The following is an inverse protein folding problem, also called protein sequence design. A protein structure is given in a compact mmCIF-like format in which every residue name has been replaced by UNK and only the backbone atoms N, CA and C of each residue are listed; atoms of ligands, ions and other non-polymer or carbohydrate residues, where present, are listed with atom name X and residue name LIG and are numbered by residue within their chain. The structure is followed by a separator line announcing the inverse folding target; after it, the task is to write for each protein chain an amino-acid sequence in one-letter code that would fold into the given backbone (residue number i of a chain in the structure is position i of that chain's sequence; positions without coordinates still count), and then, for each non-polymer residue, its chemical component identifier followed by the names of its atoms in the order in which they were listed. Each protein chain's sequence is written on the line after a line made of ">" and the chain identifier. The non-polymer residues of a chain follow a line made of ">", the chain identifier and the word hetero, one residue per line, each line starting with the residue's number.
data_IF_833081360920
#
_entry.id   IF_833081360920
#
_cell.length_a   1.000
_cell.length_b   1.000
_cell.length_c   1.000
_cell.angle_alpha   90.00
_cell.angle_beta   90.00
_cell.angle_gamma   90.00
#
_symmetry.space_group_name_H-M   'P 1'
#
loop_
_entity.id
_entity.type
_entity.pdbx_description
1 polymer ?
#
# COMPACT_ATOMS: atom_id res chain seq x y z
N UNK A 1 6.97 8.26 15.94
CA UNK A 1 7.92 7.16 15.27
C UNK A 1 8.28 7.19 14.39
N UNK A 2 7.75 8.06 13.02
CA UNK A 2 8.72 8.48 11.87
C UNK A 2 10.00 8.95 11.56
N UNK A 3 11.10 9.44 12.26
CA UNK A 3 12.15 9.89 11.96
C UNK A 3 13.32 9.05 11.37
N UNK A 4 13.17 7.70 11.89
CA UNK A 4 14.24 6.41 11.42
C UNK A 4 13.74 5.66 10.10
N UNK A 5 12.32 5.60 9.72
CA UNK A 5 11.84 5.29 8.44
C UNK A 5 12.50 6.11 7.60
N UNK A 6 12.40 7.67 7.59
CA UNK A 6 12.92 8.75 6.83
C UNK A 6 14.33 8.47 6.31
N UNK A 7 15.46 8.15 7.50
CA UNK A 7 16.76 8.46 7.09
C UNK A 7 16.76 7.04 6.66
N UNK A 8 16.20 5.49 6.80
CA UNK A 8 15.84 4.06 6.20
C UNK A 8 15.70 4.42 4.28
N UNK A 9 14.83 5.11 4.41
CA UNK A 9 14.57 5.08 3.11
C UNK A 9 16.02 5.84 1.92
N UNK A 10 16.80 6.83 2.41
CA UNK A 10 17.64 7.41 1.75
C UNK A 10 18.93 6.54 1.70
N UNK A 11 19.17 5.81 2.86
CA UNK A 11 19.78 4.51 3.07
C UNK A 11 19.75 3.13 3.45
N UNK A 12 18.71 2.55 2.63
CA UNK A 12 17.95 1.37 3.09
C UNK A 12 18.64 0.23 3.78
N UNK A 13 20.40 0.01 3.38
CA UNK A 13 21.52 -0.96 3.52
C UNK A 13 22.23 -0.56 4.69
N UNK A 14 21.80 0.74 5.75
CA UNK A 14 22.63 1.35 6.61
C UNK A 14 22.13 0.65 7.47
N UNK A 15 20.65 0.50 8.31
CA UNK A 15 20.61 0.28 9.30
C UNK A 15 19.28 -1.40 9.04
N UNK A 16 18.88 -1.97 9.86
CA UNK A 16 17.60 -2.81 9.66
C UNK A 16 15.91 -2.25 8.98
N UNK A 17 15.45 -2.45 9.28
CA UNK A 17 14.54 -1.61 8.50
C UNK A 17 13.27 -2.25 10.15
N UNK A 18 12.60 -1.11 10.63
CA UNK A 18 11.56 -1.68 11.47
C UNK A 18 10.54 -2.10 10.91
N UNK A 19 9.82 -3.71 11.61
CA UNK A 19 8.63 -3.71 10.97
C UNK A 19 7.56 -2.92 11.91
N UNK A 20 7.69 -2.05 12.69
CA UNK A 20 6.99 -1.47 12.80
C UNK A 20 6.68 -0.29 11.94
N UNK A 21 7.35 0.05 11.36
CA UNK A 21 7.34 0.91 10.23
C UNK A 21 7.12 0.89 8.87
N UNK A 22 6.39 -0.41 8.98
CA UNK A 22 5.75 -0.96 7.67
C UNK A 22 4.62 -0.91 7.15
N UNK A 23 3.03 -0.06 8.03
CA UNK A 23 2.10 0.83 7.99
C UNK A 23 2.50 1.89 7.37
N UNK A 24 3.50 2.67 7.57
CA UNK A 24 3.18 4.31 7.22
C UNK A 24 4.19 4.35 5.97
N UNK A 25 5.44 3.02 6.05
CA UNK A 25 6.06 2.71 5.02
C UNK A 25 5.19 2.57 3.44
N UNK A 26 4.06 1.65 3.42
CA UNK A 26 2.95 0.92 2.87
C UNK A 26 2.07 2.25 2.17
N UNK A 27 2.04 2.77 3.60
CA UNK A 27 0.86 3.70 3.17
C UNK A 27 1.27 4.92 2.25
N UNK A 28 2.36 5.30 2.88
CA UNK A 28 3.26 6.91 1.64
C UNK A 28 3.45 6.11 0.53
N UNK A 29 3.90 4.58 -0.05
CA UNK A 29 3.78 3.96 -1.16
C UNK A 29 2.31 4.10 -1.71
N UNK A 30 1.41 4.33 -1.32
CA UNK A 30 -0.11 3.92 -2.03
C UNK A 30 -0.25 5.32 -2.41
N UNK A 31 -0.05 6.46 -1.39
CA UNK A 31 -0.57 7.68 -1.71
C UNK A 31 0.44 8.51 -2.53
N UNK A 32 1.33 7.92 -3.00
CA UNK A 32 1.84 8.49 -4.46
C UNK A 32 1.48 7.44 -5.46
N UNK A 33 0.79 6.53 -5.40
CA UNK A 33 0.07 5.29 -6.13
C UNK A 33 -0.96 6.46 -6.96
N UNK A 34 -1.41 6.51 -5.55
CA UNK A 34 -2.68 7.39 -5.49
C UNK A 34 -2.87 8.91 -6.98
N UNK A 35 -1.27 9.50 -6.65
CA UNK A 35 -1.46 10.67 -7.59
C UNK A 35 -0.64 10.39 -8.89
N UNK A 36 -0.49 9.02 -9.01
CA UNK A 36 0.45 8.82 -10.82
C UNK A 36 -0.23 8.01 -11.53
N UNK A 37 -0.36 7.08 -11.93
CA UNK A 37 -1.07 6.45 -13.17
C UNK A 37 -2.50 5.75 -12.07
N UNK A 38 -1.77 5.48 -11.08
CA UNK A 38 -3.00 4.26 -10.87
C UNK A 38 -3.87 5.07 -9.53
N UNK A 39 -4.12 6.04 -9.81
CA UNK A 39 -5.12 6.93 -9.34
C UNK A 39 -6.77 6.41 -9.70
N UNK A 40 -6.89 5.83 -10.94
CA UNK A 40 -8.12 5.52 -10.67
C UNK A 40 -8.54 3.93 -9.68
N UNK A 41 -7.62 3.80 -9.20
CA UNK A 41 -7.29 2.51 -7.98
C UNK A 41 -8.12 3.08 -6.76
N UNK A 42 -7.63 3.98 -6.28
CA UNK A 42 -8.41 4.88 -5.42
C UNK A 42 -9.20 6.07 -5.82
N UNK A 43 -10.12 5.56 -6.70
CA UNK A 43 -11.17 6.31 -6.95
C UNK A 43 -12.76 5.96 -6.55
N UNK A 44 -13.27 6.93 -6.65
CA UNK A 44 -14.81 6.56 -5.65
C UNK A 44 -15.60 5.39 -5.48
N UNK A 45 -15.63 4.38 -4.94
CA UNK A 45 -15.69 4.64 -3.14
C UNK A 45 -14.62 4.41 -2.31
N UNK A 46 -13.66 4.25 -3.29
CA UNK A 46 -12.51 3.37 -2.40
C UNK A 46 -11.33 4.92 -2.17
N UNK A 47 -11.11 5.38 -0.87
CA UNK A 47 -10.41 6.58 -0.58
C UNK A 47 -9.05 6.11 0.38
N UNK A 48 -7.75 6.58 0.71
CA UNK A 48 -7.05 5.63 1.17
C UNK A 48 -6.89 5.79 2.51
N UNK A 49 -7.45 7.01 3.14
CA UNK A 49 -8.08 6.93 4.56
C UNK A 49 -8.89 5.54 4.89
N UNK A 50 -9.80 5.79 4.33
CA UNK A 50 -10.68 3.79 4.41
C UNK A 50 -9.90 2.78 4.28
N UNK A 51 -9.09 2.79 3.42
CA UNK A 51 -7.78 1.41 2.99
C UNK A 51 -7.16 1.56 4.50
N UNK A 52 -6.52 2.72 4.95
CA UNK A 52 -6.02 2.23 6.09
C UNK A 52 -6.51 2.19 7.50
N UNK A 53 -7.91 2.66 7.71
CA UNK A 53 -8.65 2.74 8.72
C UNK A 53 -9.00 0.87 9.02
N UNK A 54 -9.44 0.77 7.70
CA UNK A 54 -9.82 -0.97 7.38
C UNK A 54 -9.05 -2.06 7.32
N UNK A 55 -7.57 -1.77 6.93
CA UNK A 55 -6.48 -2.58 6.93
C UNK A 55 -5.79 -2.52 8.13
N UNK A 56 -5.71 -1.49 9.23
CA UNK A 56 -5.59 -1.82 10.65
C UNK A 56 -5.75 -1.41 12.03
N UNK A 57 -7.47 -1.16 11.57
CA UNK A 57 -8.37 -1.42 12.47
C UNK A 57 -8.62 -0.09 13.08
N UNK A 58 -8.47 1.27 12.88
CA UNK A 58 -8.31 2.44 12.90
C UNK A 58 -9.33 2.90 12.74
N UNK A 59 -9.96 3.82 13.91
CA UNK A 59 -10.77 4.94 13.99
C UNK A 59 -10.76 6.09 12.67
N UNK A 60 -11.59 6.87 11.92
CA UNK A 60 -11.38 8.06 10.79
C UNK A 60 -10.56 9.17 11.29
N UNK A 61 -10.21 8.96 12.43
CA UNK A 61 -9.34 10.18 12.84
C UNK A 61 -7.75 9.55 12.84
N UNK A 62 -7.75 8.61 13.66
CA UNK A 62 -6.40 7.58 13.15
C UNK A 62 -5.70 7.61 11.85
N UNK A 63 -6.78 7.27 11.17
CA UNK A 63 -6.55 6.95 10.03
C UNK A 63 -6.17 8.18 9.19
N UNK A 64 -6.63 9.22 9.17
CA UNK A 64 -6.16 10.55 9.06
C UNK A 64 -5.13 10.89 9.63
N UNK A 65 -4.79 10.93 10.45
CA UNK A 65 -3.38 11.28 11.13
C UNK A 65 -2.12 10.52 10.62
N UNK A 66 -2.60 9.22 10.46
CA UNK A 66 -1.55 8.10 9.69
C UNK A 66 -1.65 8.35 8.17
N UNK A 67 -2.79 8.95 7.27
CA UNK A 67 -2.75 9.36 6.26
C UNK A 67 -1.31 10.42 5.84
N UNK A 68 -1.08 11.66 7.21
CA UNK A 68 -0.96 12.82 7.34
C UNK A 68 0.76 12.63 7.56
N UNK A 69 0.69 11.24 8.37
CA UNK A 69 1.93 10.42 8.64
C UNK A 69 2.79 10.39 7.68
N UNK A 70 2.22 9.66 6.93
CA UNK A 70 1.79 8.68 5.64
C UNK A 70 2.91 9.72 4.36
N UNK A 71 2.28 10.68 4.38
CA UNK A 71 2.41 12.05 3.39
C UNK A 71 3.81 12.76 3.61
N UNK A 72 3.96 12.85 4.97
CA UNK A 72 5.38 13.36 5.18
C UNK A 72 6.36 12.53 5.19
N UNK A 73 6.01 11.61 5.05
CA UNK A 73 7.37 10.29 4.60
C UNK A 73 7.51 10.49 3.09
N UNK A 74 6.41 10.15 2.44
CA UNK A 74 6.43 10.32 0.89
C UNK A 74 7.01 11.45 0.00
N UNK A 75 6.75 12.50 0.89
CA UNK A 75 7.78 13.63 0.48
C UNK A 75 9.30 13.87 0.43
N UNK A 76 9.71 12.69 1.23
CA UNK A 76 11.26 12.46 1.80
C UNK A 76 11.36 11.50 1.21
N UNK A 77 10.97 10.45 0.47
CA UNK A 77 10.92 8.71 -0.18
C UNK A 77 11.84 9.33 -1.60
N UNK A 78 12.07 8.34 -2.09
CA UNK A 78 12.77 8.21 -3.19
C UNK A 78 12.04 7.96 -4.77
N UNK A 79 12.36 7.87 -5.77
CA UNK A 79 11.57 7.61 -6.92
C UNK A 79 10.59 6.03 -6.59
N UNK A 80 9.59 6.13 -7.25
CA UNK A 80 8.68 5.05 -6.57
C UNK A 80 9.23 4.16 -6.67
N UNK A 81 9.53 3.35 -8.34
CA UNK A 81 10.19 2.49 -8.62
C UNK A 81 10.73 1.88 -7.30
N UNK A 82 12.00 2.35 -6.90
CA UNK A 82 13.08 2.35 -5.97
C UNK A 82 12.65 2.59 -4.73
N UNK A 83 11.93 3.04 -4.25
CA UNK A 83 10.75 3.17 -2.97
C UNK A 83 9.96 1.94 -3.07
N UNK A 84 9.20 1.54 -3.94
CA UNK A 84 8.65 0.47 -3.76
C UNK A 84 9.49 -1.42 -3.96
N UNK A 85 10.70 -0.97 -4.63
CA UNK A 85 12.16 -2.15 -4.46
C UNK A 85 12.00 -2.29 -3.03
N UNK A 86 12.84 -1.40 -2.45
CA UNK A 86 13.10 -1.21 -1.19
C UNK A 86 12.25 -1.87 -0.59
N UNK A 87 10.95 -1.30 -0.36
CA UNK A 87 9.80 -2.05 0.65
C UNK A 87 9.47 -3.70 -0.03
N UNK A 88 9.63 -4.11 -0.99
CA UNK A 88 9.74 -5.50 -1.47
C UNK A 88 10.34 -6.47 -0.95
N UNK A 89 11.79 -5.42 -0.51
CA UNK A 89 12.60 -6.47 0.09
C UNK A 89 12.48 -5.89 1.88
N UNK A 90 12.21 -5.37 2.08
CA UNK A 90 12.22 -4.83 3.71
C UNK A 90 11.05 -5.18 3.78
N UNK A 91 9.79 -5.46 3.96
CA UNK A 91 8.54 -5.65 4.47
C UNK A 91 8.00 -7.35 4.21
N UNK A 92 7.35 -8.35 5.22
CA UNK A 92 6.77 -9.30 4.75
C UNK A 92 6.15 -9.70 3.52
N UNK A 93 5.96 -10.43 2.69
CA UNK A 93 5.17 -10.52 1.49
C UNK A 93 3.87 -10.71 1.96
N UNK A 94 3.62 -11.25 3.24
CA UNK A 94 2.38 -11.28 3.70
C UNK A 94 1.61 -10.04 4.06
N UNK A 95 2.16 -8.57 4.79
CA UNK A 95 2.04 -7.81 4.73
C UNK A 95 1.95 -6.85 3.79
N UNK A 96 2.40 -6.83 2.20
CA UNK A 96 2.46 -6.12 1.03
C UNK A 96 0.88 -6.94 0.50
N UNK A 97 0.64 -8.45 0.74
CA UNK A 97 -0.76 -9.21 -0.21
C UNK A 97 -1.59 -8.81 1.05
N UNK A 98 -1.49 -8.47 2.56
CA UNK A 98 -2.77 -7.73 3.01
C UNK A 98 -3.34 -7.00 2.65
N UNK A 99 -2.35 -6.25 2.49
CA UNK A 99 -2.70 -4.53 1.56
C UNK A 99 -3.48 -4.64 0.35
N UNK A 100 -2.83 -5.68 -0.51
CA UNK A 100 -3.42 -5.54 -2.21
C UNK A 100 -4.78 -6.41 -1.57
N UNK A 101 -4.90 -7.24 -1.08
CA UNK A 101 -6.17 -7.97 -0.95
C UNK A 101 -7.10 -6.95 -0.30
N UNK A 102 -7.08 -6.28 0.71
CA UNK A 102 -7.39 -4.84 1.67
C UNK A 102 -8.56 -4.19 0.39
N UNK A 103 -7.41 -3.70 -0.62
CA UNK A 103 -8.21 -2.82 -1.75
C UNK A 103 -8.52 -3.64 -2.62
N UNK A 104 -8.38 -4.91 -2.88
CA UNK A 104 -9.36 -5.78 -4.17
C UNK A 104 -10.81 -6.16 -3.44
N UNK A 105 -11.20 -6.41 -2.34
CA UNK A 105 -12.14 -6.66 -1.43
C UNK A 105 -12.77 -5.03 -1.38
N UNK A 106 -11.92 -3.62 -1.14
CA UNK A 106 -12.83 -2.87 -1.52
C UNK A 106 -13.45 -2.49 -2.49
N UNK A 107 -12.97 -2.79 -3.77
CA UNK A 107 -13.06 -2.66 -5.37
C UNK A 107 -13.76 -3.97 -6.00
N UNK A 108 -14.16 -4.58 -5.19
CA UNK A 108 -15.15 -5.57 -5.59
C UNK A 108 -16.82 -4.86 -4.98
N UNK A 109 -16.73 -3.73 -4.09
CA UNK A 109 -18.15 -3.37 -3.70
C UNK A 109 -18.42 -2.23 -5.05
N UNK A 110 -17.53 -2.30 -5.59
CA UNK A 110 -17.86 -1.24 -7.07
C UNK A 110 -18.61 -1.96 -7.96
N UNK A 111 -18.87 -1.48 -9.34
CA UNK A 111 -19.52 -2.04 -10.54
C UNK A 111 -18.08 -2.29 -11.10
N UNK A 112 -16.97 -2.10 -10.91
CA UNK A 112 -15.73 -2.09 -12.12
C UNK A 112 -14.99 -4.15 -11.34
N UNK A 113 -15.49 -4.58 -9.84
CA UNK A 113 -15.34 -5.66 -9.71
C UNK A 113 -14.22 -6.37 -9.61
N UNK A 114 -13.91 -7.72 -9.78
CA UNK A 114 -12.36 -8.50 -8.69
C UNK A 114 -11.38 -8.98 -10.16
N UNK A 115 -11.76 -7.41 -10.96
CA UNK A 115 -10.43 -8.19 -12.14
C UNK A 115 -10.18 -6.66 -12.60
N UNK A 116 -9.85 -5.10 -11.86
CA UNK A 116 -9.58 -4.21 -12.34
C UNK A 116 -7.51 -4.32 -12.76
N UNK A 117 -8.01 -4.30 -13.83
CA UNK A 117 -6.19 -4.11 -14.52
C UNK A 117 -5.47 -3.66 -13.68
N UNK A 118 -5.74 -2.32 -13.38
CA UNK A 118 -4.85 -1.24 -12.75
C UNK A 118 -4.93 -1.33 -11.04
N UNK A 119 -5.43 -2.27 -10.38
CA UNK A 119 -5.25 -2.81 -8.89
C UNK A 119 -3.98 -4.18 -9.42
N UNK A 120 -4.97 -4.91 -10.44
CA UNK A 120 -3.52 -6.20 -10.91
C UNK A 120 -1.94 -5.32 -11.28
N UNK A 121 -1.83 -4.61 -12.07
CA UNK A 121 -0.79 -3.48 -12.05
C UNK A 121 -0.18 -2.68 -10.81
N UNK A 122 -0.57 -2.68 -10.16
CA UNK A 122 -0.40 -1.77 -8.81
C UNK A 122 0.39 -2.60 -7.58
N UNK A 123 -0.41 -3.89 -7.93
CA UNK A 123 -0.11 -5.20 -7.12
C UNK A 123 0.97 -5.74 -7.52
N UNK A 124 1.41 -5.78 -8.65
CA UNK A 124 2.95 -6.90 -9.09
C UNK A 124 3.57 -5.29 -9.01
N UNK A 125 3.62 -4.01 -9.70
CA UNK A 125 4.60 -3.21 -9.67
C UNK A 125 5.30 -2.57 -8.61
N UNK A 126 4.22 -2.31 -7.36
CA UNK A 126 4.56 -1.37 -6.46
C UNK A 126 4.61 -2.18 -5.15
N UNK A 127 3.64 -3.74 -4.94
CA UNK A 127 3.42 -4.33 -3.64
C UNK A 127 4.57 -5.63 -3.88
N UNK A 128 4.93 -5.91 -4.95
CA UNK A 128 5.41 -7.32 -5.43
C UNK A 128 4.46 -8.37 -5.16
N UNK A 129 3.35 -8.28 -4.99
CA UNK A 129 2.44 -9.25 -5.09
C UNK A 129 1.56 -9.65 -5.99
N UNK A 130 1.81 -10.90 -6.33
CA UNK A 130 1.44 -12.33 -7.69
C UNK A 130 -0.17 -11.84 -8.09
N UNK A 131 -0.33 -11.56 -8.89
CA UNK A 131 -2.25 -11.49 -8.98
C UNK A 131 -2.61 -12.49 -8.89
N UNK A 132 -2.27 -14.11 -9.38
CA UNK A 132 -3.02 -15.37 -8.89
C UNK A 132 -3.24 -15.00 -7.16
N UNK A 133 -2.65 -14.77 -6.58
CA UNK A 133 -2.95 -14.44 -5.16
C UNK A 133 -3.96 -13.38 -4.52
N UNK A 134 -3.83 -12.50 -5.72
CA UNK A 134 -5.39 -11.62 -5.59
C UNK A 134 -6.71 -12.28 -6.27
N UNK A 135 -6.55 -13.25 -7.00
CA UNK A 135 -7.58 -13.80 -7.40
C UNK A 135 -8.36 -14.79 -5.71
N UNK A 136 -9.81 -14.85 -5.48
CA UNK A 136 -10.28 -16.04 -4.42
C UNK A 136 -10.15 -16.82 -5.54
N UNK A 137 -10.28 -18.00 -4.54
CA UNK A 137 -10.39 -19.46 -4.79
C UNK A 137 -11.84 -19.68 -5.55
N UNK A 138 -11.39 -20.56 -6.52
CA UNK A 138 -12.86 -21.00 -7.60
C UNK A 138 -13.42 -21.61 -6.71
N UNK A 139 -14.77 -21.32 -5.93
CA UNK A 139 -15.66 -22.12 -5.09
C UNK A 139 -15.88 -23.20 -6.52
N UNK A 140 -15.32 -24.37 -6.42
CA UNK A 140 -15.78 -25.64 -6.79
C UNK A 140 -17.05 -25.81 -6.34
N UNK A 141 -18.17 -26.08 -6.55
CA UNK A 141 -19.85 -26.21 -5.90
C UNK A 141 -20.22 -28.03 -5.52
#
# INVERSE_FOLDING_TARGET
>A
MGRNLRFWLAAPTAAPFDPGDAPLALGALLLRASRTDYATVFMDPLTLDALLARRYDLTVQEAAEMLEACARIEAHAPETERFAAVLCTAIDYRERLAIALCLRDMLATTSTGQSDPALLALSQTLLGVHPDDLVPPRRVG
#
